data_IF_096647748917
#
_entry.id   IF_096647748917
#
_cell.length_a   1.000
_cell.length_b   1.000
_cell.length_c   1.000
_cell.angle_alpha   90.00
_cell.angle_beta   90.00
_cell.angle_gamma   90.00
#
_symmetry.space_group_name_H-M   'P 1'
#
loop_
_entity.id
_entity.type
_entity.pdbx_description
1 polymer ?
#
# COMPACT_ATOMS: atom_id res chain seq x y z
N UNK A 1 43.06 -47.28 -25.96
CA UNK A 1 42.69 -46.09 -24.93
C UNK A 1 42.49 -44.88 -24.96
N UNK A 2 42.72 -44.20 -25.99
CA UNK A 2 42.16 -42.79 -26.43
C UNK A 2 40.89 -42.64 -26.47
N UNK A 3 40.23 -43.27 -26.92
CA UNK A 3 38.62 -43.49 -27.34
C UNK A 3 37.72 -43.18 -26.19
N UNK A 4 38.40 -44.19 -25.47
CA UNK A 4 37.27 -44.20 -24.29
C UNK A 4 37.37 -43.06 -23.21
N UNK A 5 38.15 -42.65 -22.99
CA UNK A 5 39.21 -41.32 -22.50
C UNK A 5 38.25 -40.54 -22.73
N UNK A 6 37.49 -40.08 -23.77
CA UNK A 6 37.41 -39.02 -24.67
C UNK A 6 35.49 -39.30 -24.38
N UNK A 7 35.03 -40.34 -24.28
CA UNK A 7 33.89 -40.99 -23.87
C UNK A 7 33.37 -41.03 -22.59
N UNK A 8 34.25 -40.94 -21.85
CA UNK A 8 33.95 -40.93 -20.22
C UNK A 8 34.23 -39.56 -19.46
N UNK A 9 34.70 -38.39 -20.44
CA UNK A 9 34.61 -37.04 -20.36
C UNK A 9 33.42 -36.34 -21.13
N UNK A 10 32.87 -37.09 -21.56
CA UNK A 10 31.64 -36.70 -22.35
C UNK A 10 30.76 -36.60 -21.81
N UNK A 11 30.90 -37.76 -20.59
CA UNK A 11 29.71 -38.49 -19.68
C UNK A 11 29.32 -37.41 -18.37
N UNK A 12 30.71 -37.31 -18.22
CA UNK A 12 30.27 -36.21 -16.85
C UNK A 12 30.50 -35.14 -17.13
N UNK A 13 29.89 -34.46 -18.58
CA UNK A 13 29.21 -32.96 -18.60
C UNK A 13 27.72 -33.18 -18.67
N UNK A 14 27.39 -34.08 -18.66
CA UNK A 14 25.58 -34.07 -18.89
C UNK A 14 25.15 -34.33 -17.23
N UNK A 15 25.91 -34.40 -16.08
CA UNK A 15 25.19 -34.41 -15.15
C UNK A 15 24.94 -33.41 -14.31
N UNK A 16 25.37 -31.87 -14.93
CA UNK A 16 25.36 -30.57 -14.18
C UNK A 16 24.27 -30.09 -14.73
N UNK A 17 23.23 -30.56 -14.93
CA UNK A 17 21.47 -29.92 -15.45
C UNK A 17 20.96 -30.52 -14.34
N UNK A 18 21.06 -30.53 -13.24
CA UNK A 18 19.92 -30.80 -11.85
C UNK A 18 19.01 -28.95 -12.15
N UNK A 19 18.03 -28.99 -12.83
CA UNK A 19 17.24 -28.01 -12.36
C UNK A 19 16.46 -28.64 -11.25
N UNK A 20 17.19 -28.15 -10.13
CA UNK A 20 17.11 -28.07 -9.01
C UNK A 20 16.03 -27.01 -8.99
N UNK A 21 14.57 -26.83 -8.90
CA UNK A 21 13.43 -25.69 -8.38
C UNK A 21 14.33 -25.08 -7.25
N UNK A 22 15.00 -23.96 -7.21
CA UNK A 22 15.33 -23.71 -5.87
C UNK A 22 14.74 -23.53 -4.70
N UNK A 23 14.65 -24.84 -3.64
CA UNK A 23 13.22 -24.67 -2.27
C UNK A 23 13.66 -23.82 -1.75
N UNK A 24 12.85 -22.93 -1.79
CA UNK A 24 13.05 -21.94 -0.97
C UNK A 24 13.20 -22.40 0.62
N UNK A 25 14.14 -21.46 1.39
CA UNK A 25 14.43 -22.06 2.60
C UNK A 25 13.79 -21.47 3.65
N UNK A 26 13.82 -21.36 5.27
CA UNK A 26 13.76 -20.25 6.34
C UNK A 26 14.70 -19.39 6.25
N UNK A 27 15.75 -19.36 5.72
CA UNK A 27 17.06 -18.54 5.72
C UNK A 27 16.52 -17.46 4.33
N UNK A 28 16.13 -17.89 3.31
CA UNK A 28 15.15 -16.87 2.82
C UNK A 28 14.45 -16.00 2.89
N UNK A 29 13.64 -16.84 3.88
CA UNK A 29 12.31 -16.14 4.62
C UNK A 29 13.19 -14.83 5.47
N UNK A 30 13.95 -15.18 6.47
CA UNK A 30 14.50 -14.54 7.21
C UNK A 30 15.19 -13.19 6.31
N UNK A 31 15.88 -13.88 5.43
CA UNK A 31 16.43 -12.47 4.60
C UNK A 31 15.18 -11.95 3.92
N UNK A 32 14.32 -11.96 3.54
CA UNK A 32 13.29 -11.21 3.04
C UNK A 32 12.63 -10.09 4.05
N UNK A 33 12.71 -11.05 5.50
CA UNK A 33 11.75 -10.34 6.00
C UNK A 33 12.63 -8.80 6.59
N UNK A 34 14.09 -9.24 6.60
CA UNK A 34 14.73 -8.24 6.81
C UNK A 34 15.13 -6.95 5.74
N UNK A 35 15.49 -7.71 4.75
CA UNK A 35 14.80 -6.78 3.18
C UNK A 35 13.64 -5.75 3.64
N UNK A 36 12.71 -5.93 3.91
CA UNK A 36 11.00 -5.85 3.73
C UNK A 36 11.43 -4.77 5.30
N UNK A 37 12.29 -4.88 6.61
CA UNK A 37 12.32 -4.37 7.10
C UNK A 37 13.16 -2.57 7.04
N UNK A 38 14.20 -2.95 6.66
CA UNK A 38 15.60 -2.05 6.44
C UNK A 38 14.97 -1.21 5.13
N UNK A 39 13.77 -1.64 4.20
CA UNK A 39 12.61 -0.79 3.18
C UNK A 39 12.04 -0.11 3.82
N UNK A 40 11.35 -0.41 4.92
CA UNK A 40 10.73 0.31 5.26
C UNK A 40 11.02 1.58 6.41
N UNK A 41 12.42 1.25 6.93
CA UNK A 41 13.23 2.54 7.51
C UNK A 41 13.87 3.31 6.62
N UNK A 42 14.26 3.02 5.22
CA UNK A 42 14.69 3.87 4.61
C UNK A 42 14.04 4.79 3.76
N UNK A 43 12.72 3.92 3.61
CA UNK A 43 12.14 4.72 2.40
C UNK A 43 10.50 5.12 2.74
N UNK A 44 10.24 4.51 4.07
CA UNK A 44 8.79 4.94 4.81
C UNK A 44 8.47 6.61 5.11
N UNK A 45 10.05 7.10 5.75
CA UNK A 45 9.74 8.80 5.96
C UNK A 45 9.44 9.62 4.58
N UNK A 46 10.59 8.88 3.21
CA UNK A 46 9.87 9.80 1.99
C UNK A 46 8.18 9.30 1.90
N UNK A 47 7.86 8.40 1.73
CA UNK A 47 6.32 7.71 1.67
C UNK A 47 5.38 8.99 2.61
N UNK A 48 5.39 8.72 3.93
CA UNK A 48 5.12 9.63 5.15
C UNK A 48 5.21 11.01 4.50
N UNK A 49 6.20 11.51 4.11
CA UNK A 49 6.07 13.26 4.37
C UNK A 49 5.35 13.64 2.75
N UNK A 50 4.88 12.49 1.29
CA UNK A 50 4.47 13.06 0.55
C UNK A 50 2.99 12.85 0.88
N UNK A 51 2.78 11.81 1.84
CA UNK A 51 1.54 11.96 2.16
C UNK A 51 1.45 13.26 3.17
N UNK A 52 1.82 13.51 3.97
CA UNK A 52 1.51 14.80 4.79
C UNK A 52 1.59 15.68 3.76
N UNK A 53 2.42 16.19 2.88
CA UNK A 53 1.89 17.17 2.45
C UNK A 53 0.87 17.58 1.73
N UNK A 54 0.42 16.34 0.80
CA UNK A 54 -1.03 16.01 -0.10
C UNK A 54 -2.07 16.71 1.26
N UNK A 55 -1.80 15.96 2.38
CA UNK A 55 -2.91 16.23 3.48
C UNK A 55 -3.54 17.68 4.14
N UNK A 56 -1.81 17.92 4.27
CA UNK A 56 -1.85 19.75 4.58
C UNK A 56 -1.65 20.86 3.46
N UNK A 57 -1.72 20.39 2.39
CA UNK A 57 -1.02 21.33 1.30
C UNK A 57 -2.11 20.96 -0.02
N UNK A 58 -3.01 20.80 -0.04
CA UNK A 58 -4.06 20.03 -1.09
C UNK A 58 -3.84 20.87 -2.74
N UNK A 59 -3.49 20.63 -3.33
CA UNK A 59 -2.94 21.09 -4.38
C UNK A 59 -2.70 20.77 -5.76
N UNK A 60 -3.19 20.34 -6.97
CA UNK A 60 -2.61 19.89 -8.24
C UNK A 60 -1.36 18.97 -8.25
N UNK A 61 -0.28 19.57 -7.36
CA UNK A 61 1.04 19.37 -7.68
C UNK A 61 1.32 18.23 -6.50
N UNK A 62 0.89 18.27 -5.23
CA UNK A 62 1.07 17.53 -3.91
C UNK A 62 0.22 16.09 -4.50
N UNK A 63 -1.09 16.12 -4.67
CA UNK A 63 -1.65 15.25 -5.26
C UNK A 63 -1.81 14.24 -6.29
N UNK A 64 -0.53 15.20 -7.31
CA UNK A 64 -0.01 14.23 -8.49
C UNK A 64 1.51 13.58 -7.75
N UNK A 65 2.31 14.19 -6.37
CA UNK A 65 3.39 13.33 -5.93
C UNK A 65 2.37 12.44 -5.37
N UNK A 66 1.81 13.06 -4.19
CA UNK A 66 0.51 11.10 -3.49
C UNK A 66 0.51 10.35 -4.68
N UNK A 67 0.21 10.56 -5.42
CA UNK A 67 -0.57 9.48 -6.48
C UNK A 67 0.71 8.77 -6.42
N UNK A 68 1.45 9.62 -7.58
CA UNK A 68 2.91 8.96 -7.61
C UNK A 68 3.53 7.72 -6.39
N UNK A 69 3.59 8.46 -5.56
CA UNK A 69 4.02 7.50 -4.29
C UNK A 69 3.05 6.38 -3.79
N UNK A 70 1.94 6.64 -4.14
CA UNK A 70 0.85 5.43 -3.47
C UNK A 70 0.94 4.10 -4.99
N UNK A 71 1.52 5.00 -5.95
CA UNK A 71 1.11 3.54 -6.81
C UNK A 71 2.52 2.86 -6.90
N UNK A 72 3.26 3.22 -6.46
CA UNK A 72 4.77 2.71 -6.29
C UNK A 72 4.70 1.89 -4.96
N UNK A 73 4.09 2.34 -3.82
CA UNK A 73 4.34 1.69 -2.92
C UNK A 73 3.18 0.75 -2.98
N UNK A 74 2.34 0.71 -3.98
CA UNK A 74 1.30 -0.86 -3.82
C UNK A 74 1.80 -1.70 -4.56
N UNK A 75 2.19 -1.22 -5.78
CA UNK A 75 3.08 -2.23 -6.30
C UNK A 75 4.05 -3.06 -5.61
N UNK A 76 5.44 -2.49 -4.97
CA UNK A 76 5.93 -2.90 -3.84
C UNK A 76 5.00 -3.57 -2.85
N UNK A 77 4.53 -3.43 -2.58
CA UNK A 77 3.56 -4.28 -1.39
C UNK A 77 2.78 -5.57 -1.70
N UNK A 78 2.61 -5.10 -3.54
CA UNK A 78 2.02 -6.42 -4.05
C UNK A 78 2.92 -7.67 -4.41
N UNK A 79 4.23 -6.89 -4.79
CA UNK A 79 5.33 -7.86 -4.93
C UNK A 79 5.52 -8.63 -4.12
N UNK A 80 6.07 -7.97 -2.30
CA UNK A 80 5.97 -8.72 -0.97
C UNK A 80 4.73 -9.51 -0.52
N UNK A 81 3.72 -9.49 -0.91
CA UNK A 81 2.73 -10.19 -0.32
C UNK A 81 2.83 -11.43 -1.13
N UNK A 82 3.05 -11.70 -2.89
CA UNK A 82 3.62 -12.76 -3.69
C UNK A 82 5.03 -13.01 -2.74
N UNK A 83 5.91 -12.63 -2.75
CA UNK A 83 7.06 -13.56 -2.60
C UNK A 83 6.95 -13.93 -0.58
N UNK A 84 6.31 -12.92 -0.12
CA UNK A 84 5.67 -14.13 1.25
C UNK A 84 4.90 -15.04 1.65
N UNK A 85 3.98 -15.21 -0.09
CA UNK A 85 3.42 -16.37 -0.32
C UNK A 85 4.14 -17.77 -0.46
N UNK A 86 5.41 -17.48 -1.31
CA UNK A 86 6.27 -18.73 -1.22
C UNK A 86 6.63 -19.30 -0.10
N UNK A 87 6.46 -18.68 0.79
CA UNK A 87 7.23 -19.19 1.84
C UNK A 87 5.87 -19.90 3.18
N UNK A 88 4.84 -20.19 2.14
CA UNK A 88 3.57 -20.56 3.16
C UNK A 88 3.58 -22.12 4.03
N UNK A 89 4.75 -23.45 2.90
CA UNK A 89 4.84 -24.35 3.50
C UNK A 89 5.80 -24.47 4.34
N UNK A 90 6.91 -23.64 4.53
CA UNK A 90 7.63 -23.57 5.45
C UNK A 90 7.31 -23.78 6.88
N UNK A 91 8.02 -24.45 7.49
CA UNK A 91 7.79 -24.36 9.22
C UNK A 91 8.93 -22.94 9.76
N UNK A 92 8.34 -22.19 10.08
CA UNK A 92 9.05 -20.89 10.72
C UNK A 92 8.60 -20.56 12.03
N UNK A 93 9.65 -20.12 12.78
CA UNK A 93 9.42 -19.36 14.08
C UNK A 93 7.68 -18.26 14.07
N UNK A 94 7.64 -18.24 14.68
CA UNK A 94 5.69 -18.00 15.10
C UNK A 94 6.02 -16.14 14.85
N UNK A 95 7.03 -15.62 15.03
CA UNK A 95 7.03 -14.43 14.63
C UNK A 95 7.26 -14.06 13.10
N UNK A 96 8.06 -14.51 12.52
CA UNK A 96 8.38 -14.88 11.26
C UNK A 96 7.02 -15.10 10.54
N UNK A 97 6.78 -16.11 10.77
CA UNK A 97 5.07 -16.67 10.53
C UNK A 97 4.48 -15.08 10.55
N UNK A 98 4.26 -14.34 11.45
CA UNK A 98 3.17 -13.90 11.54
C UNK A 98 3.85 -12.57 10.76
N UNK A 99 4.61 -12.06 10.38
CA UNK A 99 5.39 -10.50 9.89
C UNK A 99 5.10 -11.25 8.46
N UNK A 100 5.11 -12.37 7.74
CA UNK A 100 4.74 -12.78 6.54
C UNK A 100 3.12 -12.80 6.15
N UNK A 101 2.44 -13.21 7.10
CA UNK A 101 1.06 -13.27 7.16
C UNK A 101 0.33 -11.12 7.21
N UNK A 102 1.34 -10.50 7.84
CA UNK A 102 0.81 -9.28 8.09
C UNK A 102 0.95 -8.55 6.51
N UNK A 103 2.54 -8.95 6.14
CA UNK A 103 2.59 -8.56 4.60
C UNK A 103 1.51 -9.19 3.78
N UNK A 104 1.26 -10.33 3.39
CA UNK A 104 0.28 -10.92 2.39
C UNK A 104 -1.01 -10.29 2.93
N UNK A 105 -1.50 -10.04 4.24
CA UNK A 105 -2.94 -9.62 4.34
C UNK A 105 -3.31 -7.88 4.57
N UNK A 106 -2.29 -7.30 3.98
CA UNK A 106 -1.73 -5.73 3.94
C UNK A 106 -2.77 -4.96 3.44
N UNK A 107 -3.50 -5.92 2.58
CA UNK A 107 -4.40 -4.88 2.01
C UNK A 107 -5.80 -5.56 2.10
N UNK A 108 -6.19 -4.10 2.18
CA UNK A 108 -7.74 -3.66 2.64
C UNK A 108 -8.49 -3.90 1.25
N UNK A 109 -7.92 -3.71 0.11
CA UNK A 109 -8.29 -3.79 -1.04
C UNK A 109 -7.33 -4.22 -1.98
N UNK A 110 -7.28 -5.73 -2.61
CA UNK A 110 -6.11 -5.89 -3.64
C UNK A 110 -5.73 -4.92 -4.42
N UNK A 111 -4.47 -4.29 -5.11
CA UNK A 111 -4.07 -3.70 -6.24
C UNK A 111 -5.04 -4.60 -7.15
N UNK A 112 -5.48 -3.66 -8.69
CA UNK A 112 -5.05 -4.48 -9.91
C UNK A 112 -4.13 -4.62 -10.17
N UNK A 113 -3.39 -5.88 -10.83
CA UNK A 113 -2.20 -6.19 -11.46
C UNK A 113 -1.78 -5.73 -12.44
N UNK A 114 -2.28 -4.97 -13.17
CA UNK A 114 -2.15 -4.23 -14.82
C UNK A 114 -1.46 -3.13 -13.93
N UNK A 115 -0.37 -2.52 -14.24
CA UNK A 115 0.66 -0.86 -14.02
C UNK A 115 -0.26 0.16 -14.01
N UNK A 116 -1.23 0.22 -15.11
CA UNK A 116 -2.49 1.47 -15.82
C UNK A 116 -3.28 1.34 -14.75
N UNK A 117 -4.30 0.26 -14.26
CA UNK A 117 -5.05 0.44 -13.69
C UNK A 117 -4.79 0.45 -11.97
N UNK A 118 -3.63 0.07 -11.22
CA UNK A 118 -2.99 0.46 -10.19
C UNK A 118 -2.50 1.80 -10.03
N UNK A 119 -2.18 2.18 -11.27
CA UNK A 119 -1.99 4.16 -11.29
C UNK A 119 -3.28 4.93 -11.48
N UNK A 120 -4.64 4.09 -11.76
CA UNK A 120 -5.62 5.15 -12.34
C UNK A 120 -6.51 4.62 -10.45
N UNK A 121 -6.06 3.51 -9.87
CA UNK A 121 -6.76 2.86 -8.62
C UNK A 121 -5.30 4.37 -7.93
N UNK A 122 -4.47 4.80 -7.71
CA UNK A 122 -4.28 5.28 -6.79
C UNK A 122 -4.12 6.68 -7.18
N UNK A 123 -4.76 7.20 -7.94
CA UNK A 123 -4.54 8.61 -8.76
C UNK A 123 -6.60 8.59 -7.99
N UNK A 124 -7.50 8.33 -8.21
CA UNK A 124 -8.90 8.04 -7.91
C UNK A 124 -8.82 8.21 -6.53
N UNK A 125 -8.23 7.62 -5.65
CA UNK A 125 -8.11 7.31 -3.84
C UNK A 125 -7.62 8.44 -3.53
N UNK A 126 -6.45 9.20 -4.35
CA UNK A 126 -5.98 10.49 -4.14
C UNK A 126 -6.80 11.69 -4.01
N UNK A 127 -7.09 11.78 -5.21
CA UNK A 127 -8.59 12.75 -5.85
C UNK A 127 -9.50 12.56 -4.77
N UNK A 128 -10.30 11.42 -4.21
CA UNK A 128 -11.21 11.20 -3.45
C UNK A 128 -10.74 11.96 -1.94
N UNK A 129 -9.35 11.64 -1.32
CA UNK A 129 -8.75 11.98 0.00
C UNK A 129 -8.82 13.58 -0.29
N UNK A 130 -8.52 14.12 -0.90
CA UNK A 130 -8.26 15.64 -1.47
C UNK A 130 -9.93 16.09 -1.40
N UNK A 131 -10.64 15.61 -2.62
CA UNK A 131 -12.18 16.18 -2.20
C UNK A 131 -12.79 16.45 -0.77
N UNK A 132 -12.57 15.45 -0.07
CA UNK A 132 -13.14 15.51 1.17
C UNK A 132 -12.60 15.68 2.13
N UNK A 133 -11.01 16.38 2.11
CA UNK A 133 -9.75 17.41 2.66
C UNK A 133 -10.00 18.26 2.40
N UNK A 134 -10.83 18.93 1.69
CA UNK A 134 -11.05 20.28 0.89
C UNK A 134 -12.74 20.72 1.07
N UNK A 135 -13.09 19.64 1.29
CA UNK A 135 -14.83 19.98 1.52
C UNK A 135 -15.63 21.03 2.11
N UNK A 136 -16.58 21.68 1.87
CA UNK A 136 -17.43 22.12 2.54
C UNK A 136 -18.64 22.18 2.36
N UNK A 137 -19.76 22.41 3.40
CA UNK A 137 -20.99 22.54 3.00
C UNK A 137 -21.65 23.79 3.48
N UNK A 138 -22.62 24.30 2.82
CA UNK A 138 -23.13 25.83 3.18
C UNK A 138 -24.80 25.30 3.09
N UNK A 139 -24.96 25.76 4.44
CA UNK A 139 -26.58 25.51 4.55
C UNK A 139 -27.55 27.06 4.26
N UNK A 140 -26.53 27.98 4.01
CA UNK A 140 -27.09 29.07 3.16
C UNK A 140 -26.11 30.07 2.56
N UNK A 141 -25.89 31.11 1.93
CA UNK A 141 -24.59 32.15 1.09
C UNK A 141 -23.87 31.94 2.05
N UNK A 142 -24.03 32.47 3.22
CA UNK A 142 -23.37 32.96 3.92
C UNK A 142 -22.91 32.07 5.22
N UNK A 143 -23.77 30.74 5.00
CA UNK A 143 -23.40 29.87 6.37
C UNK A 143 -22.78 28.63 5.89
N UNK A 144 -21.61 28.46 5.80
CA UNK A 144 -21.15 27.70 5.11
C UNK A 144 -19.51 26.90 6.07
N UNK A 145 -19.43 25.52 6.42
CA UNK A 145 -18.62 24.90 7.18
C UNK A 145 -17.84 24.17 6.35
N UNK A 146 -16.39 23.89 7.06
CA UNK A 146 -15.67 22.96 6.34
C UNK A 146 -15.41 21.76 7.26
N UNK A 147 -14.30 20.74 7.26
CA UNK A 147 -14.59 19.76 7.62
C UNK A 147 -14.23 20.10 9.72
N UNK A 148 -12.54 20.79 9.57
CA UNK A 148 -12.73 21.64 10.64
C UNK A 148 -13.84 22.40 11.73
N UNK A 149 -14.52 22.99 11.43
CA UNK A 149 -15.12 24.04 11.91
C UNK A 149 -16.74 22.52 12.52
N UNK A 150 -17.18 21.96 11.47
CA UNK A 150 -17.96 20.88 11.65
C UNK A 150 -17.32 20.03 12.91
N UNK A 151 -15.76 19.92 13.20
CA UNK A 151 -15.76 18.82 14.08
C UNK A 151 -15.65 19.54 15.21
N UNK A 152 -15.35 20.95 15.23
CA UNK A 152 -15.27 21.86 16.27
C UNK A 152 -16.71 22.02 16.77
N UNK A 153 -17.86 22.02 15.81
CA UNK A 153 -18.90 21.99 16.59
C UNK A 153 -19.32 20.89 17.50
N UNK A 154 -19.19 19.66 16.79
CA UNK A 154 -19.55 18.03 17.25
C UNK A 154 -18.57 17.96 18.59
N UNK A 155 -17.35 18.49 18.77
CA UNK A 155 -16.46 18.07 19.80
C UNK A 155 -17.08 19.00 20.89
N UNK A 156 -17.43 20.44 20.79
CA UNK A 156 -17.50 21.35 22.03
C UNK A 156 -19.17 21.69 22.44
N UNK A 157 -19.90 21.88 21.24
CA UNK A 157 -21.31 21.67 21.55
C UNK A 157 -21.86 20.88 22.34
N UNK A 158 -23.36 21.06 23.12
CA UNK A 158 -24.05 20.08 23.82
C UNK A 158 -25.59 20.70 23.71
N UNK A 159 -25.80 21.11 22.67
CA UNK A 159 -27.38 21.44 21.56
C UNK A 159 -27.48 19.95 20.87
N UNK A 160 -28.64 19.16 20.72
CA UNK A 160 -29.24 18.44 20.13
C UNK A 160 -29.06 18.95 18.51
N UNK A 161 -29.67 20.02 18.47
CA UNK A 161 -29.99 20.51 17.27
C UNK A 161 -28.47 21.29 16.43
N UNK A 162 -27.77 21.26 17.00
CA UNK A 162 -26.72 22.27 16.57
C UNK A 162 -25.94 20.98 16.30
N UNK A 163 -25.54 20.12 17.03
CA UNK A 163 -25.10 18.85 16.80
C UNK A 163 -25.61 17.59 15.41
N UNK A 164 -27.07 17.80 15.01
CA UNK A 164 -27.70 17.48 14.40
C UNK A 164 -27.18 18.02 13.30
N UNK A 165 -27.09 19.77 13.10
CA UNK A 165 -27.21 20.29 11.90
C UNK A 165 -25.81 20.22 11.40
N UNK A 166 -24.89 20.14 12.56
CA UNK A 166 -23.02 19.54 12.08
C UNK A 166 -23.07 17.88 11.46
N UNK A 167 -23.85 17.29 11.89
CA UNK A 167 -23.65 15.87 11.35
C UNK A 167 -23.71 15.81 10.18
N UNK A 168 -25.40 16.16 10.22
CA UNK A 168 -26.23 16.44 8.63
C UNK A 168 -25.07 16.92 7.79
N UNK A 169 -24.57 18.38 8.17
CA UNK A 169 -23.72 18.71 6.96
C UNK A 169 -22.31 18.47 6.71
N UNK A 170 -21.84 17.45 7.36
CA UNK A 170 -20.75 16.68 6.92
C UNK A 170 -20.65 15.76 6.33
N UNK A 171 -21.54 15.05 6.80
CA UNK A 171 -22.66 13.61 5.55
C UNK A 171 -22.36 14.36 4.06
N UNK A 172 -22.98 15.80 3.95
CA UNK A 172 -22.79 16.25 2.73
C UNK A 172 -21.63 16.32 1.65
N UNK A 173 -20.54 16.58 2.49
CA UNK A 173 -19.21 17.02 2.14
C UNK A 173 -18.93 15.83 1.40
N UNK A 174 -19.39 13.97 1.83
CA UNK A 174 -19.10 13.69 1.22
C UNK A 174 -20.13 12.92 -0.43
N UNK A 175 -20.99 13.49 -0.57
CA UNK A 175 -22.14 13.11 -1.47
C UNK A 175 -21.47 13.33 -2.97
N UNK A 176 -20.21 14.34 -2.98
CA UNK A 176 -19.64 14.46 -4.46
C UNK A 176 -19.07 13.09 -4.67
N UNK A 177 -18.22 12.48 -3.92
CA UNK A 177 -17.33 11.65 -4.21
C UNK A 177 -18.35 10.05 -4.25
N UNK A 178 -19.49 9.94 -4.44
CA UNK A 178 -20.24 8.61 -5.19
C UNK A 178 -20.33 8.88 -6.49
N UNK A 179 -19.70 8.63 -7.25
CA UNK A 179 -19.58 8.51 -8.55
C UNK A 179 -20.42 7.40 -9.33
#
# INVERSE_FOLDING_TARGET
MSKYLTIILSLLFILSCSNGADTVTEEDAKQFLAEVEEKAKTEGPVYSSAYWIQSNFITYDSQKVAADFSKRGTLEALEQARTASSFDDLELDPADRRALNIIKNGFVMPPPLDDQLAGEMASIMTELESMYGSGSHCFAEDDCYDLEAFENIIDNSRDPDELLKAWNGWREIGKPMKA
#
